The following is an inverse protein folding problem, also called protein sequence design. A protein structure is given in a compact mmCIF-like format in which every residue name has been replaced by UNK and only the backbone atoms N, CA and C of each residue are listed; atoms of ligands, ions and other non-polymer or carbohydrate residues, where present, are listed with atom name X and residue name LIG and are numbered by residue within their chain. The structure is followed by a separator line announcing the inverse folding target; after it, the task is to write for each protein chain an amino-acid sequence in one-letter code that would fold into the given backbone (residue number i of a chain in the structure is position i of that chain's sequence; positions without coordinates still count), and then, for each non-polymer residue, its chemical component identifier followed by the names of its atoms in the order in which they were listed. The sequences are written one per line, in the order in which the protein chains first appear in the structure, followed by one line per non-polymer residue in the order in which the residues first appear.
data_IF_778959881667
#
_entry.id   IF_778959881667
#
_cell.length_a   1.000
_cell.length_b   1.000
_cell.length_c   1.000
_cell.angle_alpha   90.00
_cell.angle_beta   90.00
_cell.angle_gamma   90.00
#
_symmetry.space_group_name_H-M   'P 1'
#
loop_
_entity.id
_entity.type
_entity.pdbx_description
1 polymer ?
#
# COMPACT_ATOMS: atom_id res chain seq x y z
N UNK A 1 -18.37 -28.62 -10.84
CA UNK A 1 -17.49 -28.26 -9.69
C UNK A 1 -17.43 -26.61 -9.89
N UNK A 2 -17.99 -25.95 -8.73
CA UNK A 2 -17.65 -24.42 -8.47
C UNK A 2 -16.06 -23.97 -8.40
N UNK A 3 -15.22 -22.93 -9.10
CA UNK A 3 -14.02 -23.08 -9.16
C UNK A 3 -13.86 -23.14 -7.70
N UNK A 4 -12.63 -23.39 -6.97
CA UNK A 4 -12.00 -23.59 -5.53
C UNK A 4 -11.96 -21.68 -5.45
N UNK A 5 -12.38 -20.76 -4.83
CA UNK A 5 -12.51 -19.74 -4.13
C UNK A 5 -10.88 -19.63 -4.17
N UNK A 6 -10.63 -18.81 -4.40
CA UNK A 6 -9.07 -18.87 -4.62
C UNK A 6 -8.31 -18.72 -3.40
N UNK A 7 -6.72 -18.90 -3.12
CA UNK A 7 -5.45 -19.44 -2.14
C UNK A 7 -5.89 -18.18 -1.02
N UNK A 8 -5.92 -17.25 -1.32
CA UNK A 8 -6.05 -15.64 -0.97
C UNK A 8 -7.35 -15.45 -0.18
N UNK A 9 -8.68 -16.19 -0.93
CA UNK A 9 -9.49 -15.55 -0.39
C UNK A 9 -10.60 -16.39 0.32
N UNK A 10 -10.00 -17.99 0.88
CA UNK A 10 -10.27 -18.23 2.00
C UNK A 10 -9.39 -18.51 2.65
N UNK A 11 -7.95 -17.99 3.02
CA UNK A 11 -6.85 -18.30 3.78
C UNK A 11 -7.78 -17.08 5.44
N UNK A 12 -8.10 -17.96 6.67
CA UNK A 12 -8.03 -17.05 7.77
C UNK A 12 -7.07 -16.12 7.97
N UNK A 13 -5.72 -15.99 7.90
CA UNK A 13 -5.06 -14.96 7.74
C UNK A 13 -3.58 -15.20 6.49
N UNK A 14 -3.83 -13.94 5.44
CA UNK A 14 -3.10 -13.77 4.56
C UNK A 14 -1.68 -13.55 4.70
N UNK A 15 -0.76 -14.25 3.98
CA UNK A 15 0.86 -14.62 4.81
C UNK A 15 1.49 -15.11 3.05
N UNK A 16 2.85 -14.73 3.50
CA UNK A 16 3.79 -14.72 2.26
C UNK A 16 3.84 -16.27 1.36
N UNK A 17 2.89 -17.15 1.76
CA UNK A 17 3.09 -18.74 0.93
C UNK A 17 1.99 -18.44 0.56
N UNK A 18 0.74 -17.77 0.94
CA UNK A 18 -0.85 -17.56 0.18
C UNK A 18 -0.51 -16.47 -0.65
N UNK A 19 0.50 -15.32 -0.73
CA UNK A 19 0.79 -14.46 -1.78
C UNK A 19 1.96 -15.60 -2.73
N UNK A 20 2.76 -16.41 -2.59
CA UNK A 20 3.63 -17.02 -3.84
C UNK A 20 2.74 -18.12 -4.22
N UNK A 21 1.50 -18.67 -3.47
CA UNK A 21 0.49 -19.20 -4.45
C UNK A 21 -0.08 -18.48 -5.21
N UNK A 22 -0.72 -17.56 -4.90
CA UNK A 22 -2.06 -16.61 -5.91
C UNK A 22 -0.68 -16.23 -7.12
N UNK A 23 0.33 -15.59 -6.97
CA UNK A 23 1.57 -15.68 -8.12
C UNK A 23 1.16 -17.10 -9.15
N UNK A 24 1.64 -18.13 -8.78
CA UNK A 24 1.59 -19.38 -9.10
C UNK A 24 0.43 -19.72 -9.68
N UNK A 25 -0.60 -19.57 -9.27
CA UNK A 25 -1.86 -19.75 -9.51
C UNK A 25 -2.72 -18.94 -10.29
N UNK A 26 -1.48 -17.94 -10.73
CA UNK A 26 -2.12 -16.79 -11.54
C UNK A 26 -3.56 -16.04 -11.18
N UNK A 27 -3.65 -16.08 -10.18
CA UNK A 27 -5.11 -15.41 -8.62
C UNK A 27 -4.20 -13.94 -8.87
N UNK A 28 -5.03 -12.77 -9.17
CA UNK A 28 -4.98 -11.45 -9.06
C UNK A 28 -4.83 -11.24 -7.44
N UNK A 29 -3.70 -10.41 -6.72
CA UNK A 29 -3.48 -10.15 -5.55
C UNK A 29 -4.28 -8.53 -5.70
N UNK A 30 -5.08 -8.36 -4.42
CA UNK A 30 -5.53 -7.03 -4.05
C UNK A 30 -4.84 -6.43 -2.99
N UNK A 31 -4.45 -5.51 -3.46
CA UNK A 31 -4.15 -4.35 -2.64
C UNK A 31 -4.46 -2.87 -2.13
N UNK A 32 -4.92 -2.59 -0.60
CA UNK A 32 -5.34 -1.27 -0.66
C UNK A 32 -4.42 -0.43 0.12
N UNK A 33 -4.33 0.72 0.24
CA UNK A 33 -3.84 1.72 1.39
C UNK A 33 -4.95 1.53 2.65
N UNK A 34 -4.11 1.41 3.77
CA UNK A 34 -5.42 1.62 4.50
C UNK A 34 -4.33 2.33 6.20
N UNK A 35 -5.05 3.47 6.97
CA UNK A 35 -4.58 4.00 8.14
C UNK A 35 -5.28 3.88 9.19
N UNK A 36 -6.47 3.42 9.53
CA UNK A 36 -7.29 3.56 10.62
C UNK A 36 -7.95 2.66 11.10
N UNK A 37 -8.40 2.29 12.08
CA UNK A 37 -9.49 1.42 12.69
C UNK A 37 -10.77 1.60 11.85
N UNK A 38 -11.37 2.77 11.49
CA UNK A 38 -12.57 2.87 11.03
C UNK A 38 -12.47 2.18 9.24
N UNK A 39 -12.04 2.48 8.42
CA UNK A 39 -11.76 2.17 7.08
C UNK A 39 -11.40 0.47 7.28
N UNK A 40 -9.88 0.31 7.77
CA UNK A 40 -9.35 -1.07 7.11
C UNK A 40 -10.60 -2.55 7.88
N UNK A 41 -11.16 -2.36 8.44
CA UNK A 41 -12.64 -3.41 8.87
C UNK A 41 -13.41 -3.69 7.27
N UNK A 42 -13.78 -2.22 6.99
CA UNK A 42 -14.61 -2.50 5.68
C UNK A 42 -13.97 -2.87 4.72
N UNK A 43 -12.58 -2.71 4.62
CA UNK A 43 -11.69 -3.22 3.71
C UNK A 43 -11.16 -4.85 3.94
N UNK A 44 -11.52 -5.29 4.93
CA UNK A 44 -11.31 -6.79 5.18
C UNK A 44 -12.65 -7.33 4.98
N UNK A 45 -13.54 -7.02 5.59
CA UNK A 45 -14.99 -7.37 5.29
C UNK A 45 -15.08 -7.72 3.31
N UNK A 46 -15.01 -6.77 2.74
CA UNK A 46 -14.95 -6.99 1.24
C UNK A 46 -13.40 -8.14 0.73
N UNK A 47 -12.98 -8.13 1.11
CA UNK A 47 -12.20 -9.57 0.81
C UNK A 47 -10.27 -8.76 0.59
N UNK A 48 -10.02 -7.46 0.53
CA UNK A 48 -8.70 -7.50 0.74
C UNK A 48 -7.61 -8.00 0.93
N UNK A 49 -7.29 -8.20 0.48
CA UNK A 49 -6.01 -9.57 0.39
C UNK A 49 -4.18 -8.75 1.10
N UNK A 50 -4.25 -7.72 0.97
CA UNK A 50 -2.93 -6.55 1.44
C UNK A 50 -3.55 -5.27 2.16
N UNK A 51 -3.10 -4.61 3.12
CA UNK A 51 -3.28 -3.73 3.45
C UNK A 51 -1.86 -2.63 3.47
N UNK A 52 -1.85 -1.90 2.89
CA UNK A 52 -0.78 -0.72 3.00
C UNK A 52 -0.53 0.37 3.62
N UNK A 53 0.11 0.52 5.26
CA UNK A 53 0.40 1.49 5.86
C UNK A 53 1.48 1.82 4.82
N UNK A 54 1.20 2.72 3.93
CA UNK A 54 2.04 3.75 3.16
C UNK A 54 2.15 4.91 3.64
N UNK A 55 3.29 5.46 3.07
CA UNK A 55 3.57 7.03 3.07
C UNK A 55 2.90 8.06 2.73
N UNK A 56 1.90 7.83 1.84
CA UNK A 56 0.97 7.89 1.41
C UNK A 56 0.08 9.00 1.97
N UNK A 57 -0.04 8.21 3.65
CA UNK A 57 -1.04 9.14 4.55
C UNK A 57 -0.67 10.35 4.57
N UNK A 58 1.02 10.52 4.48
CA UNK A 58 1.31 12.05 4.60
C UNK A 58 0.54 13.13 3.77
N UNK A 59 0.15 13.04 2.32
CA UNK A 59 -0.65 13.14 1.81
C UNK A 59 -2.12 13.32 1.80
N UNK A 60 -3.03 12.25 1.80
CA UNK A 60 -4.24 12.04 2.14
C UNK A 60 -4.78 12.00 3.50
N UNK A 61 -4.30 12.12 4.71
CA UNK A 61 -4.42 12.08 5.77
C UNK A 61 -3.89 13.38 6.63
N UNK A 62 -2.36 13.53 6.36
CA UNK A 62 -1.89 14.66 7.08
C UNK A 62 -1.78 16.00 6.23
N UNK A 63 -2.21 16.16 5.17
CA UNK A 63 -2.08 17.19 4.52
C UNK A 63 -0.83 17.82 4.21
N UNK A 64 0.43 16.98 4.00
CA UNK A 64 1.44 17.04 3.68
C UNK A 64 1.73 17.45 2.07
N UNK A 65 2.17 18.46 1.46
CA UNK A 65 2.64 18.45 0.12
C UNK A 65 3.52 16.84 -0.63
N UNK A 66 4.24 16.57 0.18
CA UNK A 66 4.79 15.13 -0.19
C UNK A 66 4.91 14.23 0.80
N UNK A 67 6.01 13.03 0.52
CA UNK A 67 5.61 12.22 1.78
C UNK A 67 6.89 11.87 2.48
N UNK A 68 8.10 13.17 1.88
CA UNK A 68 9.10 13.32 2.80
C UNK A 68 8.73 13.59 4.21
N UNK A 69 7.93 14.20 4.70
CA UNK A 69 7.50 14.88 6.38
C UNK A 69 6.93 13.43 6.87
N UNK A 70 6.91 12.44 6.38
CA UNK A 70 6.46 11.40 7.32
C UNK A 70 7.26 10.87 7.88
N UNK A 71 7.28 10.94 9.56
CA UNK A 71 7.86 10.12 10.29
C UNK A 71 7.64 8.20 10.37
N UNK A 72 8.57 7.81 11.14
CA UNK A 72 8.18 6.64 11.77
C UNK A 72 6.97 5.99 12.59
N UNK A 73 6.93 7.20 13.18
CA UNK A 73 5.89 7.63 14.26
C UNK A 73 4.55 7.45 13.88
N UNK A 74 4.30 8.24 12.85
CA UNK A 74 3.32 8.57 11.88
C UNK A 74 2.50 6.81 10.73
N UNK A 75 3.77 6.27 10.80
CA UNK A 75 3.71 5.01 10.29
C UNK A 75 3.08 4.00 11.00
N UNK A 76 3.79 4.09 12.64
CA UNK A 76 3.73 3.07 13.60
C UNK A 76 2.74 2.85 14.35
N UNK A 77 2.00 4.23 14.58
CA UNK A 77 0.52 4.43 14.91
C UNK A 77 -0.26 4.10 14.37
N UNK A 78 -0.45 4.35 13.24
CA UNK A 78 -1.41 3.87 11.75
C UNK A 78 -1.29 2.47 11.72
N UNK A 79 -0.24 1.86 11.65
CA UNK A 79 -0.20 0.10 11.60
C UNK A 79 -0.67 -0.35 12.95
N UNK A 80 -0.79 0.16 14.16
CA UNK A 80 -1.10 -0.39 15.22
C UNK A 80 -2.66 -0.12 15.26
N UNK A 81 -3.50 0.84 14.63
CA UNK A 81 -4.75 1.45 14.54
C UNK A 81 -5.32 0.01 12.98
N UNK A 82 -4.55 -0.19 12.25
CA UNK A 82 -5.26 -1.56 11.49
C UNK A 82 -4.97 -2.55 11.81
N UNK A 83 -3.50 -2.97 12.94
CA UNK A 83 -3.42 -4.12 13.27
C UNK A 83 -4.66 -4.65 14.70
N UNK A 84 -5.11 -3.58 14.91
CA UNK A 84 -6.08 -3.86 16.28
C UNK A 84 -7.75 -3.56 15.37
N UNK A 85 -7.47 -3.48 14.64
CA UNK A 85 -9.19 -3.68 13.79
C UNK A 85 -9.60 -4.28 13.05
N UNK A 86 -7.81 -5.33 12.75
CA UNK A 86 -8.31 -6.27 11.34
C UNK A 86 -7.71 -7.83 11.81
N UNK A 87 -7.87 -9.12 11.41
CA UNK A 87 -7.36 -10.00 11.64
C UNK A 87 -6.64 -10.77 10.37
N UNK A 88 -7.33 -11.15 9.22
CA UNK A 88 -7.15 -11.59 7.91
C UNK A 88 -6.03 -11.20 6.86
N UNK A 89 -6.33 -9.50 6.39
CA UNK A 89 -5.14 -9.00 5.15
C UNK A 89 -3.60 -9.15 5.66
N UNK A 90 -2.82 -9.08 4.85
CA UNK A 90 -1.80 -9.11 5.15
C UNK A 90 -1.24 -7.66 5.31
N UNK A 91 -0.91 -7.23 6.43
CA UNK A 91 -0.61 -6.02 6.42
C UNK A 91 0.68 -5.38 6.52
N UNK A 92 1.42 -4.72 5.15
CA UNK A 92 2.41 -3.97 4.93
C UNK A 92 2.48 -2.62 5.73
N UNK A 93 3.72 -2.07 6.28
CA UNK A 93 3.81 -1.07 6.34
C UNK A 93 5.16 -0.19 5.55
N UNK A 94 4.88 0.71 4.79
CA UNK A 94 6.41 1.68 4.75
C UNK A 94 7.28 2.19 6.11
N UNK A 95 8.45 1.33 5.36
CA UNK A 95 9.66 2.29 6.18
C UNK A 95 9.61 3.97 4.93
N UNK A 96 9.41 5.08 6.33
CA UNK A 96 9.27 6.53 5.67
C UNK A 96 10.71 7.16 5.49
N UNK A 97 10.95 7.83 4.17
CA UNK A 97 12.13 8.37 4.35
C UNK A 97 12.48 8.98 5.59
N UNK A 98 14.14 8.45 5.06
CA UNK A 98 14.99 8.89 6.23
C UNK A 98 15.00 7.91 7.55
N UNK A 99 14.65 6.88 7.65
CA UNK A 99 14.43 5.77 8.87
C UNK A 99 15.03 4.50 8.48
N UNK A 100 15.23 4.03 6.94
CA UNK A 100 16.30 2.93 6.84
C UNK A 100 17.15 2.98 5.93
N UNK A 101 17.80 4.38 5.62
CA UNK A 101 18.67 4.66 4.09
C UNK A 101 20.26 4.44 4.80
N UNK A 102 20.36 5.35 6.08
CA UNK A 102 21.60 5.11 6.58
C UNK A 102 22.53 3.73 6.59
N UNK A 103 21.73 2.73 7.32
CA UNK A 103 22.20 1.38 7.49
C UNK A 103 21.70 0.42 7.75
N UNK A 104 22.24 -0.92 7.57
CA UNK A 104 21.12 -2.16 7.97
C UNK A 104 20.73 -1.98 9.43
N UNK A 105 21.28 -1.50 10.31
CA UNK A 105 20.95 -1.16 12.15
C UNK A 105 20.01 -0.30 11.98
N UNK A 106 20.08 0.88 10.97
CA UNK A 106 18.74 2.32 11.27
C UNK A 106 17.61 1.00 10.57
N UNK A 107 17.41 0.21 9.50
CA UNK A 107 16.55 -0.06 8.62
C UNK A 107 16.34 -1.85 9.57
N UNK A 108 16.96 -1.94 10.49
CA UNK A 108 16.32 -3.33 11.08
C UNK A 108 15.69 -2.53 12.49
N UNK A 109 16.29 -1.37 13.16
CA UNK A 109 15.43 -0.94 14.19
C UNK A 109 14.29 -0.52 14.03
N UNK A 110 14.03 0.60 12.62
CA UNK A 110 12.75 0.65 12.22
C UNK A 110 12.04 -0.17 11.80
N UNK A 111 12.05 -1.45 11.26
CA UNK A 111 11.62 -2.00 10.82
C UNK A 111 10.69 -3.19 12.10
N UNK A 112 11.49 -3.51 12.94
CA UNK A 112 11.45 -4.08 14.05
C UNK A 112 10.48 -3.48 14.98
N UNK A 113 10.21 -2.24 15.06
CA UNK A 113 9.38 -0.96 15.60
C UNK A 113 7.91 -1.56 15.25
N UNK A 114 7.74 -1.61 13.56
CA UNK A 114 6.59 -1.83 12.65
C UNK A 114 6.13 -3.09 12.75
N UNK A 115 6.76 -4.05 12.85
CA UNK A 115 6.58 -5.51 12.84
C UNK A 115 5.93 -5.24 14.45
N UNK A 116 6.75 -4.84 15.59
CA UNK A 116 6.33 -5.11 16.96
C UNK A 116 4.62 -4.14 17.02
N UNK A 117 4.48 -3.14 16.24
CA UNK A 117 3.03 -2.13 15.67
C UNK A 117 2.09 -3.13 15.32
N UNK A 118 2.15 -3.94 14.59
CA UNK A 118 0.99 -5.16 14.26
C UNK A 118 1.66 -5.14 12.65
N UNK A 119 2.53 -5.14 11.95
CA UNK A 119 2.81 -5.14 10.62
C UNK A 119 2.97 -6.33 10.15
N UNK A 120 2.97 -6.93 9.28
CA UNK A 120 3.56 -8.47 8.73
C UNK A 120 4.84 -8.88 7.87
N UNK A 121 4.62 -7.41 7.28
CA UNK A 121 6.00 -6.61 6.48
C UNK A 121 5.82 -6.00 6.37
N UNK A 122 7.57 -4.97 5.72
CA UNK A 122 7.90 -4.16 5.65
C UNK A 122 8.01 -3.77 4.18
N UNK A 123 7.28 -2.03 3.65
CA UNK A 123 7.46 -2.07 2.36
C UNK A 123 9.24 -0.72 2.37
N UNK A 124 9.70 -0.89 1.46
CA UNK A 124 10.60 -0.04 1.05
C UNK A 124 11.40 0.16 -0.39
N UNK A 125 11.77 1.39 -0.46
CA UNK A 125 12.16 2.01 -2.26
C UNK A 125 13.30 2.07 -2.22
N UNK A 126 13.46 1.66 -3.59
CA UNK A 126 15.01 1.46 -4.35
C UNK A 126 15.72 0.33 -4.90
N UNK A 127 16.23 0.43 -6.22
CA UNK A 127 16.50 -0.59 -6.42
C UNK A 127 17.67 -1.79 -6.00
N UNK A 128 18.63 -2.47 -7.08
CA UNK A 128 19.87 -2.97 -6.37
C UNK A 128 20.43 -2.54 -5.10
N UNK A 129 20.83 -1.53 -5.36
CA UNK A 129 21.45 0.05 -4.36
C UNK A 129 21.16 -1.01 -2.77
N UNK A 130 19.43 -1.24 -2.60
CA UNK A 130 19.27 -1.59 -0.94
C UNK A 130 19.27 -3.11 -0.96
N UNK A 131 19.86 -4.46 -2.00
CA UNK A 131 19.83 -5.29 -1.67
C UNK A 131 20.59 -6.16 -0.57
N UNK A 132 21.12 -5.66 -0.24
CA UNK A 132 22.10 -5.83 1.17
C UNK A 132 21.38 -5.38 2.20
N UNK A 133 20.52 -4.59 2.63
CA UNK A 133 19.81 -3.87 3.40
C UNK A 133 18.91 -4.73 3.52
N UNK A 134 17.95 -5.12 2.31
CA UNK A 134 16.68 -6.40 2.23
C UNK A 134 17.08 -7.80 2.75
N UNK A 135 18.60 -8.16 2.21
CA UNK A 135 19.04 -9.45 3.03
C UNK A 135 19.35 -9.51 3.99
N UNK A 136 19.09 -8.56 4.63
CA UNK A 136 20.17 -7.87 6.25
C UNK A 136 18.49 -8.26 7.38
N UNK A 137 17.15 -7.51 6.74
CA UNK A 137 16.29 -7.64 6.94
C UNK A 137 15.86 -9.01 6.77
N UNK A 138 15.42 -9.85 5.30
CA UNK A 138 14.87 -11.16 5.19
C UNK A 138 15.57 -11.92 6.11
N UNK A 139 16.96 -12.26 6.23
CA UNK A 139 17.63 -13.57 6.99
C UNK A 139 17.25 -13.12 8.40
N UNK A 140 16.79 -12.01 9.09
CA UNK A 140 16.63 -11.86 10.64
C UNK A 140 15.33 -11.70 10.89
N UNK A 141 13.99 -12.06 9.82
CA UNK A 141 12.92 -12.54 9.73
C UNK A 141 12.03 -11.38 9.73
N UNK A 142 12.64 -10.46 9.07
CA UNK A 142 11.35 -9.61 8.87
C UNK A 142 10.97 -9.52 7.02
N UNK A 143 9.86 -10.09 6.68
CA UNK A 143 9.46 -9.99 5.53
C UNK A 143 9.31 -8.29 4.95
N UNK A 144 10.10 -8.89 3.47
CA UNK A 144 10.29 -7.19 2.65
C UNK A 144 9.16 -7.03 1.54
N UNK A 145 8.11 -6.19 0.85
CA UNK A 145 8.05 -5.75 -0.42
C UNK A 145 8.93 -4.71 -0.69
N UNK A 146 9.52 -5.12 -1.88
CA UNK A 146 10.71 -3.85 -2.54
C UNK A 146 9.40 -3.12 -2.99
N UNK A 147 10.17 -1.62 -3.79
CA UNK A 147 9.13 -0.85 -4.48
C UNK A 147 10.36 -0.44 -5.28
N UNK A 148 10.51 -0.56 -6.58
CA UNK A 148 10.86 0.09 -8.13
C UNK A 148 9.66 0.77 -9.04
N UNK A 149 10.50 1.51 -9.88
CA UNK A 149 9.99 2.56 -10.80
C UNK A 149 10.02 4.17 -9.81
N UNK A 150 9.04 4.72 -10.16
CA UNK A 150 8.61 6.15 -9.55
C UNK A 150 8.79 5.64 -7.93
N UNK A 151 9.44 6.27 -7.54
CA UNK A 151 10.14 6.05 -6.12
C UNK A 151 9.81 7.24 -5.30
N UNK A 152 8.36 7.52 -4.55
CA UNK A 152 8.15 8.79 -4.24
C UNK A 152 9.16 9.20 -2.83
N UNK A 153 9.79 9.05 -2.52
CA UNK A 153 10.73 8.95 -1.14
C UNK A 153 11.87 10.04 -2.29
N UNK A 154 12.01 9.81 -3.31
CA UNK A 154 13.04 10.57 -4.06
C UNK A 154 12.71 11.36 -5.44
N UNK A 155 11.27 11.42 -5.11
CA UNK A 155 10.55 13.04 -5.95
C UNK A 155 11.85 13.74 -6.19
N UNK A 156 12.68 14.73 -5.83
CA UNK A 156 13.61 15.60 -5.95
C UNK A 156 14.26 15.18 -6.80
N UNK A 157 15.09 14.09 -6.50
CA UNK A 157 16.19 13.60 -7.39
C UNK A 157 15.19 13.34 -8.74
N UNK A 158 14.16 12.48 -8.73
CA UNK A 158 13.19 12.39 -9.74
C UNK A 158 12.95 13.63 -11.01
N UNK A 159 12.42 14.48 -10.42
CA UNK A 159 11.66 15.13 -10.86
C UNK A 159 10.33 15.38 -10.61
N UNK A 160 9.79 15.11 -9.83
CA UNK A 160 7.98 14.83 -9.65
C UNK A 160 7.53 12.98 -10.18
N UNK A 161 6.28 13.06 -10.46
CA UNK A 161 5.76 12.12 -10.61
C UNK A 161 6.17 11.65 -12.70
N UNK A 162 6.89 10.91 -12.56
CA UNK A 162 7.45 10.42 -14.18
C UNK A 162 7.63 9.15 -14.38
N UNK A 163 7.02 8.90 -15.46
CA UNK A 163 7.33 7.62 -16.08
C UNK A 163 8.55 6.86 -15.93
N UNK A 164 8.56 5.72 -14.89
CA UNK A 164 10.46 4.96 -15.11
C UNK A 164 10.62 4.08 -15.91
N UNK A 165 11.73 3.76 -16.52
CA UNK A 165 11.94 2.52 -17.48
C UNK A 165 11.98 3.03 -18.51
N UNK A 166 11.61 3.96 -19.50
CA UNK A 166 12.08 3.76 -20.48
C UNK A 166 13.77 4.31 -21.51
N UNK A 167 13.75 3.45 -22.48
CA UNK A 167 15.21 3.30 -22.87
C UNK A 167 16.16 2.65 -22.31
N UNK A 168 17.65 2.74 -22.04
CA UNK A 168 18.15 2.08 -21.03
C UNK A 168 17.88 1.87 -20.01
N UNK A 169 16.46 1.99 -19.02
CA UNK A 169 16.78 2.04 -17.58
C UNK A 169 15.42 0.64 -17.62
N UNK A 170 14.87 0.28 -18.81
CA UNK A 170 14.31 -0.88 -18.47
C UNK A 170 15.63 -2.20 -18.18
N UNK A 171 17.01 -2.24 -18.51
CA UNK A 171 17.61 -2.86 -18.24
C UNK A 171 18.08 -2.78 -16.80
N UNK A 172 17.87 -1.53 -16.69
CA UNK A 172 18.87 -1.28 -14.74
C UNK A 172 17.51 -1.98 -14.15
N UNK A 173 16.36 -1.53 -14.59
CA UNK A 173 14.84 -2.35 -13.61
C UNK A 173 14.79 -3.81 -13.67
N UNK A 174 15.38 -4.09 -14.82
CA UNK A 174 16.05 -5.89 -14.94
C UNK A 174 17.09 -6.18 -13.61
N UNK A 175 17.94 -5.41 -13.60
CA UNK A 175 19.21 -5.91 -12.73
C UNK A 175 18.69 -5.61 -11.00
N UNK A 176 17.70 -4.50 -11.00
CA UNK A 176 16.76 -3.95 -9.63
C UNK A 176 16.47 -5.46 -9.19
N UNK A 177 15.32 -5.69 -10.18
CA UNK A 177 14.52 -6.98 -10.05
C UNK A 177 15.16 -8.43 -9.20
N UNK A 178 16.23 -8.31 -10.24
CA UNK A 178 17.25 -9.89 -10.00
C UNK A 178 17.64 -9.38 -8.62
N UNK A 179 18.84 -8.67 -8.08
CA UNK A 179 19.46 -8.10 -6.83
C UNK A 179 17.89 -8.15 -6.01
N UNK A 180 16.67 -7.76 -5.92
CA UNK A 180 15.85 -7.84 -5.05
C UNK A 180 15.58 -9.16 -4.50
N UNK A 181 15.26 -9.78 -5.20
CA UNK A 181 14.99 -11.07 -5.55
C UNK A 181 15.77 -11.39 -4.49
N UNK A 182 17.06 -12.01 -5.44
CA UNK A 182 18.34 -12.48 -4.81
C UNK A 182 18.48 -12.27 -3.16
N UNK A 183 18.04 -10.86 -2.59
CA UNK A 183 18.42 -10.55 -1.24
C UNK A 183 17.17 -10.79 -0.56
N UNK A 184 15.91 -11.79 -1.45
CA UNK A 184 14.81 -12.38 -0.41
C UNK A 184 13.68 -11.74 -0.59
N UNK A 185 13.37 -10.65 -1.22
CA UNK A 185 12.36 -9.82 -0.86
C UNK A 185 11.24 -11.23 -1.57
N UNK A 186 9.77 -11.07 -1.19
CA UNK A 186 8.50 -11.58 -1.58
C UNK A 186 7.84 -11.59 -2.62
N UNK A 187 7.66 -9.86 -2.54
CA UNK A 187 6.62 -9.06 -3.60
C UNK A 187 7.58 -7.69 -3.59
N UNK A 188 7.46 -7.35 -4.73
CA UNK A 188 7.54 -5.78 -5.52
C UNK A 188 6.60 -4.96 -5.87
N UNK A 189 6.25 -3.82 -5.50
CA UNK A 189 5.87 -2.76 -6.35
C UNK A 189 6.10 -2.36 -7.19
N UNK A 190 5.62 -2.20 -9.07
CA UNK A 190 6.31 -1.73 -9.61
C UNK A 190 5.32 -0.25 -9.85
N UNK A 191 5.75 0.57 -9.56
CA UNK A 191 4.90 2.73 -9.28
C UNK A 191 5.15 3.08 -10.96
N UNK A 192 4.41 3.82 -11.99
CA UNK A 192 5.01 4.48 -12.98
C UNK A 192 5.21 3.47 -14.09
N UNK A 193 5.78 1.94 -14.26
CA UNK A 193 6.54 1.63 -15.10
C UNK A 193 5.51 1.46 -16.55
N UNK A 194 5.86 1.31 -17.31
CA UNK A 194 5.85 0.78 -18.72
C UNK A 194 4.92 -0.31 -18.92
N UNK A 195 3.76 -0.60 -19.04
CA UNK A 195 3.26 -1.98 -19.05
C UNK A 195 4.06 -3.24 -20.34
N UNK A 196 4.99 -2.30 -21.12
CA UNK A 196 5.23 -3.84 -22.07
C UNK A 196 6.97 -4.43 -20.86
N UNK A 197 7.30 -3.84 -20.04
CA UNK A 197 8.27 -3.79 -19.43
C UNK A 197 7.71 -4.90 -17.52
N UNK A 198 6.82 -3.77 -17.32
CA UNK A 198 5.96 -4.63 -15.93
C UNK A 198 5.88 -5.73 -16.39
N UNK A 199 4.97 -6.40 -17.52
CA UNK A 199 4.72 -7.78 -18.37
C UNK A 199 5.84 -8.13 -18.11
N UNK A 200 7.02 -7.88 -18.68
CA UNK A 200 8.41 -8.67 -18.86
C UNK A 200 9.20 -8.87 -17.59
N UNK A 201 8.77 -8.61 -17.02
CA UNK A 201 9.59 -8.36 -15.04
C UNK A 201 8.82 -9.27 -14.75
N UNK A 202 7.72 -9.45 -14.66
CA UNK A 202 6.25 -9.81 -14.14
C UNK A 202 6.40 -11.53 -14.30
N UNK A 203 6.70 -11.32 -15.47
CA UNK A 203 7.06 -13.19 -16.26
C UNK A 203 8.32 -13.51 -15.47
N UNK A 204 9.22 -13.01 -15.54
CA UNK A 204 10.94 -13.36 -15.42
C UNK A 204 10.89 -13.57 -13.49
N UNK A 205 10.57 -12.83 -12.57
CA UNK A 205 11.09 -13.14 -11.49
C UNK A 205 10.09 -14.19 -10.48
N UNK A 206 9.83 -14.40 -9.77
CA UNK A 206 9.10 -15.33 -8.75
C UNK A 206 8.82 -14.57 -8.28
N UNK A 207 8.94 -13.43 -7.55
CA UNK A 207 8.28 -12.11 -6.41
C UNK A 207 7.04 -12.42 -7.07
N UNK A 208 6.39 -12.02 -6.11
CA UNK A 208 5.06 -11.38 -6.42
C UNK A 208 4.95 -9.73 -7.02
N UNK A 209 4.53 -9.28 -8.53
CA UNK A 209 4.84 -7.93 -8.77
C UNK A 209 3.15 -7.24 -8.39
N UNK A 210 3.32 -6.41 -7.55
CA UNK A 210 2.21 -5.53 -7.65
C UNK A 210 2.12 -3.99 -8.69
N UNK A 211 1.20 -3.93 -8.87
CA UNK A 211 1.16 -2.51 -10.25
C UNK A 211 0.64 -1.60 -9.54
N UNK A 212 1.27 -0.41 -9.57
CA UNK A 212 1.06 1.07 -9.33
C UNK A 212 0.77 1.95 -10.51
N UNK A 213 -0.21 2.15 -11.97
CA UNK A 213 0.14 2.54 -13.15
C UNK A 213 0.96 2.17 -13.94
N UNK A 214 1.68 0.93 -13.16
CA UNK A 214 2.49 -0.11 -14.13
C UNK A 214 1.63 -1.48 -15.52
N UNK A 215 0.15 -1.09 -16.06
CA UNK A 215 -0.53 -1.92 -16.79
C UNK A 215 -1.28 -3.25 -15.68
N UNK A 216 -1.78 -3.60 -16.16
CA UNK A 216 -2.80 -4.74 -15.73
C UNK A 216 -2.18 -5.93 -15.80
N UNK A 217 -0.51 -6.25 -16.04
CA UNK A 217 -0.15 -7.81 -16.20
C UNK A 217 0.66 -7.91 -15.21
N UNK A 218 0.78 -6.84 -13.96
CA UNK A 218 1.39 -7.44 -13.16
C UNK A 218 0.76 -8.41 -11.80
N UNK A 219 1.37 -9.06 -11.07
CA UNK A 219 0.62 -10.14 -10.48
C UNK A 219 -0.61 -10.09 -9.70
N UNK A 220 -0.79 -8.47 -9.24
CA UNK A 220 -1.43 -7.61 -8.23
C UNK A 220 -1.65 -6.21 -8.66
N UNK A 221 -2.68 -5.73 -7.59
CA UNK A 221 -2.66 -3.83 -8.13
C UNK A 221 -2.68 -3.51 -6.64
N UNK A 222 -2.02 -2.54 -6.45
CA UNK A 222 -2.42 -1.53 -5.60
C UNK A 222 -3.23 -0.07 -5.66
N UNK A 223 -4.00 0.38 -4.98
CA UNK A 223 -4.20 1.63 -4.79
C UNK A 223 -4.12 2.78 -3.63
N UNK A 224 -4.04 3.91 -3.74
CA UNK A 224 -4.22 4.46 -2.50
C UNK A 224 -6.17 4.73 -2.11
N UNK A 225 -6.45 4.13 -1.02
CA UNK A 225 -7.35 3.95 -0.76
C UNK A 225 -8.32 5.25 -1.20
N UNK A 226 -7.97 6.86 -0.57
CA UNK A 226 -8.73 7.82 -0.60
C UNK A 226 -8.92 7.96 -2.48
N UNK A 227 -7.85 7.88 -3.38
CA UNK A 227 -8.37 8.04 -4.73
C UNK A 227 -9.46 7.30 -5.54
N UNK A 228 -9.01 5.22 -4.79
CA UNK A 228 -10.24 4.56 -4.97
C UNK A 228 -11.63 4.94 -5.02
N UNK A 229 -11.60 5.57 -3.59
CA UNK A 229 -13.15 5.54 -3.43
C UNK A 229 -13.51 7.47 -3.37
N UNK A 230 -12.76 8.14 -4.38
CA UNK A 230 -13.12 9.51 -4.81
C UNK A 230 -13.35 10.08 -3.87
N UNK A 231 -12.71 10.29 -2.84
CA UNK A 231 -12.34 11.43 -1.46
C UNK A 231 -12.10 12.76 -2.19
N UNK A 232 -11.10 12.98 -3.01
CA UNK A 232 -10.82 14.16 -3.96
C UNK A 232 -11.21 14.63 -5.41
N UNK A 233 -11.39 16.10 -5.54
CA UNK A 233 -11.64 16.28 -6.78
C UNK A 233 -10.84 16.10 -7.73
N UNK A 234 -9.40 15.73 -7.52
CA UNK A 234 -8.30 15.27 -8.32
C UNK A 234 -7.79 13.78 -8.32
N UNK A 235 -7.48 13.12 -8.95
CA UNK A 235 -7.06 12.28 -8.91
C UNK A 235 -6.20 11.98 -9.68
N UNK A 236 -4.94 11.00 -9.29
CA UNK A 236 -3.66 10.59 -10.25
C UNK A 236 -4.14 9.91 -11.63
N UNK A 237 -4.13 10.03 -12.77
CA UNK A 237 -4.02 9.82 -14.20
C UNK A 237 -4.49 7.90 -14.65
N UNK A 238 -3.76 7.37 -13.58
CA UNK A 238 -3.76 6.11 -13.68
C UNK A 238 -4.92 4.99 -12.38
N UNK A 239 -5.39 6.09 -11.80
CA UNK A 239 -6.49 6.00 -10.98
C UNK A 239 -7.70 6.03 -11.60
N UNK A 240 -8.78 4.31 -11.05
CA UNK A 240 -10.10 4.48 -11.58
C UNK A 240 -10.89 4.89 -9.86
N UNK A 241 -11.70 5.60 -10.49
CA UNK A 241 -12.47 5.78 -9.17
C UNK A 241 -13.91 4.86 -9.35
N UNK A 242 -13.61 4.41 -8.14
CA UNK A 242 -15.20 2.90 -8.17
C UNK A 242 -16.27 3.51 -7.43
N UNK A 243 -15.79 4.87 -6.71
CA UNK A 243 -16.94 5.65 -5.89
C UNK A 243 -16.42 6.94 -5.57
N UNK A 244 -17.92 7.73 -5.72
CA UNK A 244 -17.52 9.14 -5.13
C UNK A 244 -17.92 9.46 -3.99
N UNK A 245 -17.29 8.80 -2.93
CA UNK A 245 -17.38 9.33 -1.48
C UNK A 245 -17.20 10.45 -1.11
N UNK A 246 -16.53 11.19 -1.48
CA UNK A 246 -16.27 12.93 -1.38
C UNK A 246 -17.62 13.13 -1.55
N UNK A 247 -18.11 12.96 -2.30
CA UNK A 247 -19.32 13.98 -2.84
C UNK A 247 -20.64 13.04 -1.93
N UNK A 248 -20.41 12.40 -1.27
CA UNK A 248 -21.48 11.57 -0.50
C UNK A 248 -21.43 12.15 0.99
N UNK A 249 -19.85 12.30 1.54
CA UNK A 249 -19.26 12.90 2.66
C UNK A 249 -19.82 14.31 2.74
N UNK A 250 -19.60 15.27 1.87
CA UNK A 250 -20.17 16.32 1.37
C UNK A 250 -21.63 16.38 1.12
N UNK A 251 -22.46 16.20 0.96
CA UNK A 251 -23.89 15.79 0.92
C UNK A 251 -24.39 15.66 2.01
N UNK A 252 -24.11 14.68 3.17
CA UNK A 252 -24.61 14.39 4.37
C UNK A 252 -24.40 15.26 5.38
N UNK A 253 -23.09 16.15 5.14
CA UNK A 253 -23.15 17.22 6.01
C UNK A 253 -23.39 18.53 5.50
N UNK A 254 -23.65 18.68 4.71
CA UNK A 254 -25.35 19.93 4.36
C UNK A 254 -26.35 19.33 4.79
N UNK A 255 -26.66 18.31 4.97
CA UNK A 255 -28.02 17.77 4.94
C UNK A 255 -27.68 17.95 6.99
N UNK A 256 -27.18 17.29 7.41
CA UNK A 256 -26.63 18.02 9.02
C UNK A 256 -26.52 19.35 9.51
N UNK A 257 -26.08 19.99 8.40
CA UNK A 257 -26.32 21.34 8.49
C UNK A 257 -27.63 22.17 8.63
N UNK A 258 -28.37 21.19 7.43
CA UNK A 258 -29.52 22.04 6.96
C UNK A 258 -30.76 21.59 8.45
N UNK A 259 -30.42 20.19 8.77
CA UNK A 259 -31.47 19.71 9.94
C UNK A 259 -31.19 20.32 11.28
N UNK A 260 -30.06 20.36 11.55
CA UNK A 260 -29.53 21.35 13.04
C UNK A 260 -29.83 23.00 12.45
N UNK A 261 -29.98 23.63 11.34
CA UNK A 261 -30.19 25.21 11.09
C UNK A 261 -32.05 25.33 11.29
N UNK A 262 -32.77 24.31 10.96
CA UNK A 262 -34.35 24.02 11.06
C UNK A 262 -34.43 23.48 12.14
N UNK A 263 -33.34 23.40 13.31
CA UNK A 263 -34.06 22.95 14.94
C UNK A 263 -34.24 21.46 14.38
N UNK A 264 -34.66 20.74 13.20
CA UNK A 264 -35.18 19.24 13.01
C UNK A 264 -34.32 18.32 13.89
N UNK A 265 -33.18 18.44 14.02
CA UNK A 265 -32.22 17.86 14.78
C UNK A 265 -31.39 18.29 15.57
N UNK A 266 -31.39 17.77 16.80
CA UNK A 266 -32.40 16.17 17.22
C UNK A 266 -33.65 16.51 17.67
N UNK A 267 -34.42 15.18 16.94
CA UNK A 267 -35.89 15.23 16.97
C UNK A 267 -36.02 14.41 18.29
N UNK A 268 -37.17 14.51 18.60
CA UNK A 268 -37.78 13.53 20.09
C UNK A 268 -37.58 12.40 19.74
N UNK A 269 -36.68 11.86 20.72
CA UNK A 269 -36.06 10.56 21.28
C UNK A 269 -34.37 10.33 20.48
N UNK A 270 -33.81 11.52 20.18
CA UNK A 270 -32.64 11.54 19.90
C UNK A 270 -31.67 12.32 21.23
N UNK A 271 -32.41 12.53 21.95
CA UNK A 271 -31.95 12.96 23.38
C UNK A 271 -33.07 12.63 24.50
N UNK A 272 -32.28 12.91 25.97
CA UNK A 272 -33.30 12.70 27.27
C UNK A 272 -34.24 13.97 27.42
N UNK A 273 -35.43 13.92 27.86
CA UNK A 273 -35.96 15.26 27.89
C UNK A 273 -36.35 14.50 29.41
N UNK A 274 -35.95 15.86 30.57
CA UNK A 274 -36.24 15.98 32.15
C UNK A 274 -37.84 15.13 32.05
#
# INVERSE_FOLDING_TARGET
MTPESPAVGTAKRVRIHHIAQAKREGTPITMLTAYDALTAPLFEAAGIDMLLIGDSIGNVMLGYSTTLPVTLEDIERATAAVARSTSRPMIVADLPFGSYESDVTAAFNASSRLMKAGAHAVKLEGGAHRADLIRHLTTNGIPVVAHIGYTPQSENTLGGPRMQGRGDAADRLSADVCALEEAGAFAIVFEMVPDSIATRLTAQTSMATIGIGAGPHTDGQVLVWSDMAGMSEWTPSFVRRFRELGVELQGATRDYIAAVRSREFPAKGQFAAE
#
